data_IF_936652950149
#
_entry.id   IF_936652950149
#
_cell.length_a   1.000
_cell.length_b   1.000
_cell.length_c   1.000
_cell.angle_alpha   90.00
_cell.angle_beta   90.00
_cell.angle_gamma   90.00
#
_symmetry.space_group_name_H-M   'P 1'
#
loop_
_entity.id
_entity.type
_entity.pdbx_description
1 polymer ?
#
# COMPACT_ATOMS: atom_id res chain seq x y z
N UNK A 1 0.82 -21.54 -23.73
CA UNK A 1 0.12 -22.34 -23.81
C UNK A 1 0.06 -23.36 -25.08
N UNK A 2 0.03 -24.85 -24.99
CA UNK A 2 -0.03 -25.50 -26.34
C UNK A 2 -0.56 -26.74 -26.06
N UNK A 3 -0.84 -27.51 -27.15
CA UNK A 3 -1.12 -28.82 -26.33
C UNK A 3 -0.27 -30.17 -27.05
N UNK A 4 -0.39 -31.08 -26.60
CA UNK A 4 0.84 -32.27 -27.18
C UNK A 4 0.33 -33.06 -28.24
N UNK A 5 -0.65 -32.53 -29.17
CA UNK A 5 -1.54 -33.16 -30.41
C UNK A 5 -1.38 -34.32 -30.52
N UNK A 6 -0.80 -35.37 -31.21
CA UNK A 6 -1.15 -36.83 -31.42
C UNK A 6 0.45 -37.41 -30.56
N UNK A 7 -0.08 -37.82 -29.76
CA UNK A 7 1.29 -38.50 -28.61
C UNK A 7 0.85 -39.74 -28.57
N UNK A 8 1.54 -40.54 -27.66
CA UNK A 8 1.79 -42.32 -27.48
C UNK A 8 0.59 -42.49 -26.75
N UNK A 9 -0.47 -41.97 -26.76
CA UNK A 9 -1.65 -41.89 -25.65
C UNK A 9 -2.37 -41.04 -24.67
N UNK A 10 -3.52 -40.97 -24.90
CA UNK A 10 -4.11 -39.84 -24.21
C UNK A 10 -3.82 -39.19 -23.69
N UNK A 11 -3.03 -39.58 -22.32
CA UNK A 11 -2.65 -39.26 -20.89
C UNK A 11 -0.90 -39.00 -21.11
N UNK A 12 -0.46 -39.12 -22.21
CA UNK A 12 1.18 -39.56 -22.67
C UNK A 12 1.55 -38.28 -23.00
N UNK A 13 3.27 -38.14 -21.91
CA UNK A 13 3.01 -36.32 -22.45
C UNK A 13 4.00 -36.44 -23.57
N UNK A 14 4.19 -35.28 -23.87
CA UNK A 14 5.21 -34.79 -25.26
C UNK A 14 5.97 -34.32 -24.55
N UNK A 15 7.43 -34.62 -25.24
CA UNK A 15 8.64 -33.75 -24.76
C UNK A 15 8.85 -32.44 -25.51
N UNK A 16 8.66 -32.80 -26.69
CA UNK A 16 8.57 -31.84 -27.83
C UNK A 16 7.34 -30.48 -27.95
N UNK A 17 6.42 -31.23 -27.56
CA UNK A 17 5.12 -30.25 -27.00
C UNK A 17 5.83 -29.05 -25.84
N UNK A 18 5.98 -29.52 -24.58
CA UNK A 18 7.10 -28.94 -23.47
C UNK A 18 8.04 -28.03 -23.85
N UNK A 19 8.87 -28.81 -24.47
CA UNK A 19 9.75 -27.72 -25.57
C UNK A 19 9.41 -26.62 -26.49
N UNK A 20 8.41 -26.71 -26.95
CA UNK A 20 7.50 -25.77 -27.73
C UNK A 20 6.50 -24.67 -26.96
N UNK A 21 6.16 -25.29 -25.59
CA UNK A 21 5.56 -24.32 -24.99
C UNK A 21 6.35 -23.03 -23.87
N UNK A 22 7.79 -23.87 -24.05
CA UNK A 22 9.15 -23.13 -22.60
C UNK A 22 9.44 -22.63 -23.86
N UNK A 23 9.82 -22.55 -25.17
CA UNK A 23 10.62 -21.68 -26.66
C UNK A 23 9.38 -20.23 -26.56
N UNK A 24 7.64 -20.85 -26.99
CA UNK A 24 7.01 -19.53 -26.34
C UNK A 24 6.94 -18.33 -25.56
N UNK A 25 7.32 -19.15 -24.46
CA UNK A 25 6.65 -18.57 -23.07
C UNK A 25 7.98 -17.53 -22.87
N UNK A 26 9.24 -18.04 -23.09
CA UNK A 26 10.17 -17.34 -23.24
C UNK A 26 10.22 -16.58 -24.42
N UNK A 27 10.21 -16.57 -25.57
CA UNK A 27 9.83 -15.56 -26.46
C UNK A 27 9.09 -14.66 -26.18
N UNK A 28 7.77 -15.02 -25.94
CA UNK A 28 7.04 -13.84 -25.76
C UNK A 28 7.37 -13.13 -24.33
N UNK A 29 8.01 -13.51 -23.27
CA UNK A 29 8.87 -12.48 -22.44
C UNK A 29 9.60 -11.82 -22.37
N UNK A 30 10.27 -12.21 -23.87
CA UNK A 30 11.77 -11.17 -24.01
C UNK A 30 12.61 -11.88 -23.54
N UNK A 31 12.89 -12.92 -22.58
CA UNK A 31 14.10 -13.68 -22.12
C UNK A 31 14.46 -14.89 -22.67
N UNK A 32 16.11 -14.70 -22.07
CA UNK A 32 16.90 -15.54 -22.46
C UNK A 32 16.51 -16.59 -21.98
N UNK A 33 16.58 -17.84 -22.45
CA UNK A 33 16.89 -18.92 -21.33
C UNK A 33 17.90 -19.49 -20.39
N UNK A 34 18.94 -18.52 -20.94
CA UNK A 34 20.32 -18.41 -19.62
C UNK A 34 19.72 -17.87 -18.31
N UNK A 35 18.53 -16.81 -18.17
CA UNK A 35 18.44 -15.75 -17.68
C UNK A 35 17.49 -16.81 -16.67
N UNK A 36 16.71 -17.83 -17.16
CA UNK A 36 16.09 -18.45 -16.00
C UNK A 36 17.04 -19.49 -15.05
N UNK A 37 16.92 -19.20 -13.73
CA UNK A 37 17.71 -19.25 -12.65
C UNK A 37 16.84 -20.58 -11.65
N UNK A 38 15.40 -21.07 -11.86
CA UNK A 38 14.89 -21.44 -10.98
C UNK A 38 14.18 -21.82 -11.76
N UNK A 39 13.52 -23.35 -12.19
CA UNK A 39 12.23 -24.10 -12.36
C UNK A 39 11.20 -24.55 -11.55
N UNK A 40 9.55 -24.07 -11.94
CA UNK A 40 8.74 -25.33 -10.88
C UNK A 40 8.20 -25.75 -11.86
N UNK A 41 8.95 -27.31 -11.64
CA UNK A 41 8.60 -28.26 -12.80
C UNK A 41 7.21 -28.41 -12.60
N UNK A 42 6.45 -29.39 -13.66
CA UNK A 42 5.44 -30.10 -13.14
C UNK A 42 5.62 -31.21 -12.11
N UNK A 43 6.71 -31.89 -12.61
CA UNK A 43 7.49 -33.09 -11.50
C UNK A 43 6.05 -33.75 -10.62
N UNK A 44 5.95 -34.13 -11.31
CA UNK A 44 4.99 -35.65 -10.96
C UNK A 44 5.15 -36.71 -10.03
N UNK A 45 6.30 -37.15 -9.83
CA UNK A 45 7.05 -38.29 -9.53
C UNK A 45 6.86 -39.17 -10.81
N UNK A 46 6.63 -38.83 -11.83
CA UNK A 46 6.11 -40.56 -12.72
C UNK A 46 7.16 -40.53 -13.28
N UNK A 47 7.44 -42.20 -13.56
CA UNK A 47 8.82 -42.78 -13.97
C UNK A 47 9.06 -42.67 -15.12
N UNK A 48 7.97 -42.11 -16.28
CA UNK A 48 7.84 -41.81 -17.33
C UNK A 48 7.98 -40.13 -17.93
N UNK A 49 7.39 -39.57 -16.67
CA UNK A 49 6.65 -38.01 -17.06
C UNK A 49 8.15 -37.20 -16.61
N UNK A 50 9.09 -37.50 -15.61
CA UNK A 50 9.79 -36.45 -14.48
C UNK A 50 11.15 -36.97 -15.90
N UNK A 51 11.57 -37.74 -16.35
CA UNK A 51 12.29 -37.45 -17.55
C UNK A 51 11.95 -36.97 -19.12
N UNK A 52 11.21 -37.50 -19.55
CA UNK A 52 10.20 -36.23 -20.12
C UNK A 52 10.48 -34.73 -20.11
N UNK A 53 9.98 -34.36 -18.93
CA UNK A 53 10.06 -33.15 -18.47
C UNK A 53 11.62 -32.43 -18.03
N UNK A 54 12.28 -33.72 -17.90
CA UNK A 54 13.78 -32.56 -17.45
C UNK A 54 14.36 -33.01 -18.94
N UNK A 55 13.87 -33.38 -19.75
CA UNK A 55 14.80 -33.86 -21.41
C UNK A 55 14.53 -32.63 -22.11
N UNK A 56 12.63 -32.09 -22.03
CA UNK A 56 12.07 -30.64 -23.11
C UNK A 56 12.76 -29.19 -22.28
N UNK A 57 13.40 -29.54 -20.53
CA UNK A 57 13.62 -28.63 -19.81
C UNK A 57 15.20 -28.31 -20.09
N UNK A 58 16.35 -29.52 -20.38
CA UNK A 58 17.51 -29.19 -20.81
C UNK A 58 17.73 -28.48 -22.23
N UNK A 59 17.23 -29.45 -22.66
CA UNK A 59 16.81 -28.88 -24.88
C UNK A 59 16.60 -27.50 -24.94
N UNK A 60 16.08 -27.10 -23.93
CA UNK A 60 15.39 -25.40 -24.08
C UNK A 60 16.80 -24.48 -23.31
N UNK A 61 17.06 -25.08 -22.19
CA UNK A 61 17.54 -24.05 -21.24
C UNK A 61 19.27 -24.29 -21.03
N UNK A 62 19.87 -25.20 -21.42
CA UNK A 62 20.97 -25.91 -21.43
C UNK A 62 21.83 -25.65 -22.73
N UNK A 63 21.49 -25.52 -23.32
CA UNK A 63 22.19 -25.24 -24.93
C UNK A 63 22.65 -23.98 -24.66
N UNK A 64 24.11 -24.16 -24.59
CA UNK A 64 25.26 -22.89 -24.94
C UNK A 64 25.44 -22.52 -23.26
N UNK A 65 24.51 -22.99 -22.39
CA UNK A 65 24.59 -22.38 -21.18
C UNK A 65 25.77 -22.33 -19.94
N UNK A 66 26.62 -21.14 -19.53
CA UNK A 66 27.86 -21.40 -18.83
C UNK A 66 27.51 -22.33 -17.54
N UNK A 67 28.78 -23.06 -17.41
CA UNK A 67 28.97 -23.91 -16.15
C UNK A 67 28.65 -22.81 -15.04
N UNK A 68 29.13 -21.81 -14.87
CA UNK A 68 28.94 -20.68 -13.59
C UNK A 68 27.23 -20.44 -13.69
N UNK A 69 26.35 -20.53 -14.50
CA UNK A 69 24.96 -20.24 -14.49
C UNK A 69 24.24 -21.37 -13.83
N UNK A 70 23.99 -21.63 -12.76
CA UNK A 70 23.39 -23.21 -12.62
C UNK A 70 21.55 -22.50 -12.47
N UNK A 71 20.57 -23.45 -13.18
CA UNK A 71 19.53 -23.24 -13.08
C UNK A 71 18.45 -24.59 -12.24
N UNK A 72 18.17 -24.10 -10.80
CA UNK A 72 17.52 -25.17 -9.89
C UNK A 72 16.11 -25.89 -10.76
N UNK A 73 15.62 -27.23 -10.25
CA UNK A 73 14.54 -27.40 -10.73
C UNK A 73 14.07 -28.31 -9.21
N UNK A 74 12.80 -27.31 -9.03
CA UNK A 74 12.10 -27.75 -7.59
C UNK A 74 10.76 -28.45 -7.99
N UNK A 75 9.85 -28.48 -7.16
CA UNK A 75 8.42 -29.08 -7.52
C UNK A 75 7.69 -29.04 -6.25
N UNK A 76 6.80 -27.59 -5.79
CA UNK A 76 6.03 -27.82 -5.07
C UNK A 76 5.18 -29.57 -4.38
N UNK A 77 5.02 -30.03 -5.04
CA UNK A 77 4.15 -31.66 -5.18
C UNK A 77 4.92 -32.51 -4.22
N UNK A 78 6.85 -32.03 -3.46
CA UNK A 78 6.86 -32.77 -2.92
C UNK A 78 6.47 -32.55 -1.20
N UNK A 79 6.24 -31.44 -1.16
CA UNK A 79 5.77 -30.71 0.23
C UNK A 79 4.16 -30.94 0.21
N UNK A 80 3.47 -31.00 -1.16
CA UNK A 80 2.14 -30.63 -0.29
C UNK A 80 1.37 -31.72 -1.16
N UNK A 81 2.05 -32.49 -2.15
CA UNK A 81 1.26 -33.33 -2.80
C UNK A 81 0.81 -32.94 -4.56
N UNK A 82 0.11 -33.13 -5.31
CA UNK A 82 -0.30 -32.90 -6.63
C UNK A 82 -1.75 -32.46 -6.16
N UNK A 83 -2.06 -31.15 -6.08
CA UNK A 83 -3.88 -30.56 -5.96
C UNK A 83 -4.41 -30.47 -7.78
N UNK A 84 -3.75 -31.40 -8.08
CA UNK A 84 -4.84 -31.46 -9.32
C UNK A 84 -4.71 -29.79 -10.04
N UNK A 85 -6.37 -29.41 -10.33
CA UNK A 85 -6.55 -28.16 -10.97
C UNK A 85 -5.57 -26.73 -9.98
N UNK A 86 -5.64 -27.27 -9.02
CA UNK A 86 -4.36 -26.19 -7.69
C UNK A 86 -3.46 -26.09 -8.37
N UNK A 87 -2.73 -27.10 -9.15
CA UNK A 87 -1.12 -27.73 -9.09
C UNK A 87 -0.59 -26.31 -9.42
N UNK A 88 -1.20 -25.92 -10.56
CA UNK A 88 -0.37 -24.73 -11.36
C UNK A 88 -0.04 -23.31 -10.35
N UNK A 89 -1.39 -23.23 -9.25
CA UNK A 89 -0.86 -21.93 -8.67
C UNK A 89 -0.74 -22.19 -7.51
N UNK A 90 -0.40 -23.53 -6.81
CA UNK A 90 0.33 -23.85 -5.57
C UNK A 90 2.01 -23.87 -6.36
N UNK A 91 2.58 -23.92 -7.35
CA UNK A 91 3.92 -23.31 -7.57
C UNK A 91 3.82 -22.65 -8.06
N UNK A 92 3.16 -21.69 -8.79
CA UNK A 92 3.47 -20.21 -8.72
C UNK A 92 3.23 -19.47 -7.24
N UNK A 93 2.34 -19.64 -6.45
CA UNK A 93 2.31 -19.21 -5.30
C UNK A 93 4.28 -19.00 -4.54
N UNK A 94 4.56 -20.64 -4.66
CA UNK A 94 5.76 -21.20 -4.37
C UNK A 94 6.80 -19.97 -4.94
N UNK A 95 6.88 -19.56 -6.20
CA UNK A 95 8.03 -19.17 -6.71
C UNK A 95 7.70 -17.54 -6.69
N UNK A 96 6.61 -17.30 -6.96
CA UNK A 96 6.58 -15.72 -5.95
C UNK A 96 7.19 -15.85 -4.59
N UNK A 97 6.63 -16.64 -3.76
CA UNK A 97 7.58 -16.23 -2.09
C UNK A 97 8.96 -16.59 -2.36
N UNK A 98 9.63 -17.74 -3.10
CA UNK A 98 11.03 -17.46 -3.70
C UNK A 98 11.29 -16.82 -3.82
N UNK A 99 10.77 -15.79 -5.10
CA UNK A 99 11.72 -14.06 -5.60
C UNK A 99 11.42 -13.40 -3.96
N UNK A 100 10.32 -13.15 -3.73
CA UNK A 100 10.47 -12.02 -2.34
C UNK A 100 11.52 -12.60 -1.42
N UNK A 101 11.67 -13.73 -1.35
CA UNK A 101 12.55 -14.11 0.17
C UNK A 101 13.86 -14.12 -0.32
N UNK A 102 14.34 -14.09 -1.90
CA UNK A 102 15.44 -14.49 -2.61
C UNK A 102 16.20 -15.80 -2.05
N UNK A 103 15.37 -16.90 -2.10
CA UNK A 103 15.88 -18.04 -1.37
C UNK A 103 15.00 -19.36 -2.02
N UNK A 104 15.74 -20.28 -2.54
CA UNK A 104 14.89 -21.69 -3.44
C UNK A 104 14.55 -22.77 -1.71
N UNK A 105 13.99 -22.95 -2.07
CA UNK A 105 13.06 -24.24 -1.38
C UNK A 105 14.08 -25.40 -1.47
N UNK A 106 13.84 -26.80 -0.39
CA UNK A 106 14.53 -27.57 -0.39
C UNK A 106 13.24 -28.70 -1.45
N UNK A 107 13.42 -29.67 -2.06
CA UNK A 107 12.52 -30.06 -2.99
C UNK A 107 12.76 -32.06 -2.15
N UNK A 108 11.86 -32.16 -1.53
CA UNK A 108 12.25 -33.01 -0.71
C UNK A 108 11.95 -34.49 -1.34
N UNK A 109 12.45 -35.68 -0.29
CA UNK A 109 12.32 -36.78 -0.77
C UNK A 109 13.44 -37.52 -1.94
N UNK A 110 14.17 -36.05 -2.04
CA UNK A 110 15.09 -36.35 -3.07
C UNK A 110 16.79 -37.76 -2.18
N UNK A 111 16.11 -39.09 -2.19
CA UNK A 111 17.45 -40.00 -1.81
C UNK A 111 18.65 -40.07 -2.84
N UNK A 112 18.14 -40.63 -4.35
CA UNK A 112 18.68 -41.04 -5.15
C UNK A 112 18.37 -40.45 -6.11
N UNK A 113 18.92 -39.55 -7.78
CA UNK A 113 18.31 -38.95 -8.57
C UNK A 113 18.25 -40.20 -9.47
N UNK A 114 16.67 -40.52 -10.28
CA UNK A 114 16.30 -41.36 -11.25
C UNK A 114 17.41 -41.51 -12.14
N UNK A 115 17.91 -42.82 -12.79
CA UNK A 115 19.21 -42.70 -13.14
C UNK A 115 18.66 -42.41 -15.03
N UNK A 116 17.35 -42.39 -15.39
CA UNK A 116 16.51 -42.05 -16.39
C UNK A 116 16.61 -40.30 -16.69
N UNK A 117 16.79 -39.81 -15.46
CA UNK A 117 17.32 -38.49 -15.92
C UNK A 117 18.70 -37.72 -16.29
N UNK A 118 18.35 -37.34 -17.55
CA UNK A 118 20.25 -36.83 -18.43
C UNK A 118 20.42 -35.36 -17.86
N UNK A 119 20.82 -35.34 -16.55
CA UNK A 119 21.28 -34.13 -16.28
C UNK A 119 22.82 -34.13 -16.09
N UNK A 120 23.68 -35.61 -16.35
CA UNK A 120 25.29 -35.39 -16.92
C UNK A 120 25.22 -34.34 -18.03
N UNK A 121 26.51 -33.35 -17.75
CA UNK A 121 26.79 -32.14 -18.72
C UNK A 121 25.29 -31.19 -18.65
N UNK A 122 24.59 -31.09 -17.73
CA UNK A 122 23.87 -30.33 -17.43
C UNK A 122 24.45 -29.58 -16.29
N UNK A 123 23.78 -28.04 -16.09
CA UNK A 123 23.91 -27.14 -14.70
C UNK A 123 22.84 -27.35 -13.88
N UNK A 124 22.17 -28.51 -14.17
CA UNK A 124 20.44 -28.13 -13.39
C UNK A 124 20.97 -28.58 -11.64
N UNK A 125 20.42 -28.51 -11.12
CA UNK A 125 20.61 -28.45 -10.04
C UNK A 125 19.36 -28.76 -8.99
N UNK A 126 19.31 -30.14 -8.25
CA UNK A 126 17.47 -30.09 -7.35
C UNK A 126 18.15 -29.57 -5.54
N UNK A 127 17.57 -28.64 -5.40
CA UNK A 127 17.79 -28.12 -3.98
C UNK A 127 17.89 -29.58 -2.84
N UNK A 128 18.27 -29.90 -2.18
CA UNK A 128 18.34 -30.45 -0.93
C UNK A 128 18.24 -29.43 0.05
N UNK A 129 18.93 -28.90 0.48
CA UNK A 129 18.43 -27.55 1.76
C UNK A 129 17.89 -26.20 1.00
N UNK A 130 17.44 -25.38 1.96
CA UNK A 130 17.59 -24.02 1.52
C UNK A 130 18.53 -23.68 0.91
N UNK A 131 18.37 -23.13 -0.46
CA UNK A 131 19.77 -21.91 -1.43
C UNK A 131 19.30 -20.49 -0.97
N UNK A 132 20.17 -20.01 -1.15
CA UNK A 132 19.85 -18.50 -1.46
C UNK A 132 19.96 -18.52 -2.63
N UNK A 133 19.16 -17.63 -3.25
CA UNK A 133 19.56 -17.00 -4.99
C UNK A 133 19.95 -15.86 -5.15
N UNK A 134 21.57 -16.20 -5.54
CA UNK A 134 22.38 -14.57 -5.80
C UNK A 134 21.59 -14.73 -7.11
N UNK A 135 21.77 -12.58 -7.60
CA UNK A 135 21.43 -13.02 -9.14
C UNK A 135 22.65 -11.57 -9.20
N UNK A 136 23.05 -11.56 -10.58
CA UNK A 136 23.45 -10.35 -11.84
C UNK A 136 22.88 -9.27 -12.05
N UNK A 137 20.98 -9.82 -12.16
CA UNK A 137 19.98 -9.13 -12.34
C UNK A 137 19.12 -9.33 -12.60
N UNK A 138 17.72 -9.17 -13.36
CA UNK A 138 16.61 -9.61 -11.61
C UNK A 138 16.61 -11.24 -12.17
N UNK A 139 15.98 -11.58 -10.83
CA UNK A 139 15.82 -13.20 -10.68
C UNK A 139 14.38 -13.72 -11.82
N UNK A 140 14.99 -14.38 -12.53
CA UNK A 140 13.48 -15.49 -13.19
C UNK A 140 13.57 -16.82 -12.81
N UNK A 141 12.10 -17.34 -13.24
CA UNK A 141 11.75 -18.57 -13.12
C UNK A 141 10.65 -18.76 -13.62
N UNK A 142 10.87 -20.13 -14.16
CA UNK A 142 9.71 -20.45 -15.00
C UNK A 142 9.13 -21.64 -13.88
N UNK A 143 7.55 -21.78 -14.31
CA UNK A 143 6.65 -22.54 -13.73
C UNK A 143 5.94 -23.48 -15.11
N UNK A 144 6.11 -24.33 -14.80
CA UNK A 144 5.25 -25.48 -15.65
C UNK A 144 4.24 -26.17 -15.08
N UNK A 145 3.47 -26.19 -15.98
CA UNK A 145 1.85 -27.60 -16.19
C UNK A 145 1.17 -27.75 -17.07
N UNK A 146 1.39 -29.12 -16.84
CA UNK A 146 1.05 -30.22 -17.76
C UNK A 146 -0.25 -31.13 -17.32
N UNK A 147 -1.14 -30.55 -18.18
CA UNK A 147 -2.49 -31.41 -17.65
C UNK A 147 -2.77 -32.82 -18.44
N UNK A 148 -2.83 -33.92 -18.40
CA UNK A 148 -3.00 -35.15 -18.38
C UNK A 148 -4.41 -34.88 -19.40
N UNK A 149 -4.84 -33.94 -20.15
CA UNK A 149 -5.80 -34.01 -21.35
C UNK A 149 -4.33 -33.36 -22.15
N UNK A 150 -3.34 -33.46 -22.02
CA UNK A 150 -2.16 -33.16 -22.72
C UNK A 150 -2.00 -31.47 -23.29
N UNK A 151 -2.80 -30.29 -22.27
CA UNK A 151 -2.82 -29.17 -22.77
C UNK A 151 -1.41 -28.45 -21.58
N UNK A 152 -0.67 -27.93 -22.39
CA UNK A 152 0.45 -27.54 -21.85
C UNK A 152 0.42 -26.37 -21.42
N UNK A 153 1.15 -25.68 -20.24
CA UNK A 153 1.31 -24.25 -19.38
C UNK A 153 2.67 -23.97 -19.32
N UNK A 154 3.60 -22.92 -19.81
CA UNK A 154 4.55 -22.69 -18.87
C UNK A 154 4.40 -20.84 -18.72
N UNK A 155 4.80 -20.70 -17.60
CA UNK A 155 4.69 -19.18 -17.13
C UNK A 155 6.27 -18.63 -16.84
N UNK A 156 6.88 -17.41 -17.34
CA UNK A 156 8.04 -16.59 -16.87
C UNK A 156 7.68 -15.78 -16.04
N UNK A 157 8.43 -15.97 -14.96
CA UNK A 157 8.37 -15.10 -13.81
C UNK A 157 9.29 -13.98 -13.53
N UNK A 158 10.03 -12.51 -13.41
CA UNK A 158 10.84 -12.20 -12.88
C UNK A 158 10.50 -11.24 -11.33
N UNK A 159 11.53 -10.87 -10.77
CA UNK A 159 11.29 -10.24 -9.77
C UNK A 159 10.99 -8.78 -9.63
N UNK A 160 10.25 -8.06 -8.46
CA UNK A 160 9.80 -6.64 -8.92
C UNK A 160 11.19 -5.65 -9.03
N UNK A 161 10.52 -4.44 -9.47
CA UNK A 161 11.86 -3.64 -9.11
C UNK A 161 12.10 -3.42 -7.95
N UNK A 162 13.62 -2.82 -7.41
CA UNK A 162 13.39 -2.15 -6.24
C UNK A 162 12.98 -1.00 -6.35
N UNK A 163 12.08 -0.72 -4.86
CA UNK A 163 11.23 0.62 -4.39
C UNK A 163 12.31 0.94 -3.10
N UNK A 164 12.36 2.03 -3.45
CA UNK A 164 12.88 3.06 -2.61
C UNK A 164 11.92 3.74 -1.93
N UNK A 165 11.86 3.46 0.02
CA UNK A 165 10.51 4.24 0.48
C UNK A 165 11.23 5.61 1.59
N UNK A 166 11.14 6.81 1.52
CA UNK A 166 10.99 7.74 2.32
C UNK A 166 10.03 7.55 3.25
N UNK A 167 10.78 7.21 4.30
CA UNK A 167 10.16 7.64 5.87
C UNK A 167 9.73 9.04 6.46
N UNK A 168 8.60 9.46 6.18
CA UNK A 168 8.68 11.20 7.52
C UNK A 168 7.43 10.52 8.16
N UNK A 169 7.97 10.45 9.22
CA UNK A 169 6.56 10.44 10.07
C UNK A 169 6.67 11.94 10.57
N UNK A 170 5.44 12.52 11.07
CA UNK A 170 4.67 13.70 10.44
C UNK A 170 3.92 14.28 11.88
N UNK A 171 4.44 13.90 12.90
CA UNK A 171 3.17 13.69 14.22
C UNK A 171 2.86 12.31 15.33
N UNK A 172 1.93 12.46 15.64
CA UNK A 172 0.54 11.58 15.91
C UNK A 172 0.02 11.02 15.00
N UNK A 173 0.29 9.42 14.61
CA UNK A 173 -0.86 8.65 13.59
C UNK A 173 -1.84 8.11 14.41
N UNK A 174 -2.75 8.17 13.53
CA UNK A 174 -4.37 7.67 13.13
C UNK A 174 -4.79 6.10 12.66
N UNK A 175 -4.62 5.31 13.64
CA UNK A 175 -4.72 4.13 13.38
C UNK A 175 -6.28 4.19 13.46
N UNK A 176 -7.15 3.33 11.83
CA UNK A 176 -8.31 3.03 12.21
C UNK A 176 -8.81 1.41 11.70
N UNK A 177 -9.30 0.80 12.07
CA UNK A 177 -9.85 -0.17 11.99
C UNK A 177 -11.35 -0.49 11.78
N UNK A 178 -12.04 -1.27 10.97
CA UNK A 178 -13.31 -1.60 11.03
C UNK A 178 -13.76 -2.86 10.60
N UNK A 179 -14.51 -3.56 11.12
CA UNK A 179 -15.14 -4.93 10.74
C UNK A 179 -16.68 -4.50 10.88
N UNK A 180 -17.32 -6.17 10.52
CA UNK A 180 -19.03 -6.00 10.05
C UNK A 180 -19.70 -6.63 11.65
N UNK A 181 -18.59 -7.22 12.63
CA UNK A 181 -19.54 -7.39 13.77
C UNK A 181 -17.79 -6.85 15.16
N UNK A 182 -18.43 -6.50 16.21
CA UNK A 182 -18.13 -6.88 17.59
C UNK A 182 -16.73 -7.14 17.18
N UNK A 183 -16.90 -9.14 17.54
CA UNK A 183 -16.43 -9.59 17.46
C UNK A 183 -14.83 -9.63 16.68
N UNK A 184 -15.18 -9.60 15.10
CA UNK A 184 -14.22 -8.90 13.99
C UNK A 184 -13.65 -8.25 14.50
N UNK A 185 -14.12 -7.37 15.01
CA UNK A 185 -13.41 -5.89 15.23
C UNK A 185 -12.08 -6.44 16.65
N UNK A 186 -12.49 -6.85 17.47
CA UNK A 186 -11.52 -7.12 18.35
C UNK A 186 -10.64 -8.30 18.05
N UNK A 187 -11.10 -9.46 17.45
CA UNK A 187 -10.08 -9.93 16.79
C UNK A 187 -9.10 -9.77 15.94
N UNK A 188 -9.75 -8.72 15.10
CA UNK A 188 -8.85 -7.54 13.40
C UNK A 188 -7.45 -6.65 14.90
N UNK A 189 -7.59 -6.51 15.93
CA UNK A 189 -7.21 -5.26 16.92
C UNK A 189 -6.16 -6.48 17.30
N UNK A 190 -6.49 -7.77 17.97
CA UNK A 190 -5.36 -8.48 18.22
C UNK A 190 -4.48 -9.01 17.48
N UNK A 191 -4.70 -9.01 15.90
CA UNK A 191 -3.81 -9.24 14.64
C UNK A 191 -2.98 -7.91 14.62
N UNK A 192 -3.50 -6.79 14.87
CA UNK A 192 -2.66 -5.83 15.10
C UNK A 192 -1.79 -5.49 15.46
N UNK A 193 -2.69 -5.96 16.87
CA UNK A 193 -1.35 -5.94 17.89
C UNK A 193 -0.16 -6.76 17.91
N UNK A 194 -0.30 -8.24 17.42
CA UNK A 194 0.68 -8.77 16.81
C UNK A 194 1.70 -7.89 16.02
N UNK A 195 0.81 -8.02 14.94
CA UNK A 195 1.66 -7.30 13.64
C UNK A 195 2.56 -5.91 14.36
N UNK A 196 2.19 -5.31 15.04
CA UNK A 196 3.08 -4.19 15.77
C UNK A 196 4.57 -4.65 16.56
N UNK A 197 4.32 -5.82 17.02
CA UNK A 197 5.29 -6.30 17.83
C UNK A 197 6.77 -6.26 17.07
N UNK A 198 6.32 -6.46 15.67
CA UNK A 198 7.59 -7.01 14.76
C UNK A 198 7.27 -5.56 13.66
N UNK A 199 6.87 -4.71 14.06
CA UNK A 199 6.72 -3.76 12.90
C UNK A 199 7.78 -2.64 13.85
N UNK A 200 8.56 -1.87 12.43
CA UNK A 200 9.46 -0.82 12.85
C UNK A 200 9.15 0.67 12.93
N UNK A 201 9.76 1.46 13.59
CA UNK A 201 9.11 2.71 13.67
C UNK A 201 8.79 3.56 12.11
N UNK A 202 9.82 3.41 11.19
CA UNK A 202 9.70 3.78 9.92
C UNK A 202 8.10 2.87 9.02
N UNK A 203 7.84 1.86 9.32
CA UNK A 203 6.99 2.17 8.90
C UNK A 203 5.48 1.96 9.17
N UNK A 204 5.34 2.76 10.80
CA UNK A 204 3.90 3.11 11.08
C UNK A 204 2.90 4.01 10.69
N UNK A 205 3.28 5.34 9.87
CA UNK A 205 2.46 6.22 9.24
C UNK A 205 2.25 5.14 8.06
N UNK A 206 2.82 4.27 7.18
CA UNK A 206 2.57 3.79 5.96
C UNK A 206 1.37 2.25 6.54
N UNK A 207 1.49 1.44 7.35
CA UNK A 207 0.39 0.98 8.46
C UNK A 207 -0.64 1.37 8.95
N UNK A 208 -0.61 2.79 9.23
CA UNK A 208 -1.90 3.68 9.96
C UNK A 208 -2.40 3.97 8.04
N UNK A 209 -1.74 4.16 7.01
CA UNK A 209 -2.47 4.87 6.28
C UNK A 209 -2.93 3.75 5.46
N UNK A 210 -2.82 2.50 5.20
CA UNK A 210 -2.78 1.03 4.44
C UNK A 210 -3.97 0.93 5.26
N UNK A 211 -4.23 1.01 6.37
CA UNK A 211 -5.14 0.42 7.49
C UNK A 211 -6.52 1.49 6.65
N UNK A 212 -6.33 2.77 6.68
CA UNK A 212 -7.08 4.00 6.52
C UNK A 212 -7.40 3.70 4.88
N UNK A 213 -6.65 3.79 3.81
CA UNK A 213 -6.71 4.16 2.44
C UNK A 213 -6.99 2.53 1.87
N UNK A 214 -6.44 1.38 2.71
CA UNK A 214 -6.50 0.14 1.96
C UNK A 214 -7.25 -1.14 2.50
N UNK A 215 -8.52 -0.63 2.73
CA UNK A 215 -9.28 -1.40 3.67
C UNK A 215 -10.75 -1.09 3.84
N UNK A 216 -12.04 -1.70 3.76
CA UNK A 216 -13.24 -1.41 3.07
C UNK A 216 -13.89 -0.98 4.79
N UNK A 217 -14.48 0.30 4.72
CA UNK A 217 -14.87 1.14 5.89
C UNK A 217 -16.40 0.69 6.48
N UNK A 218 -16.24 -0.49 7.27
CA UNK A 218 -17.15 -1.69 7.79
C UNK A 218 -17.72 -0.53 9.12
N UNK A 219 -18.97 -1.19 9.81
CA UNK A 219 -20.14 -0.51 10.52
C UNK A 219 -19.48 -0.37 11.99
N UNK A 220 -19.12 -1.23 12.70
CA UNK A 220 -18.10 -1.39 13.56
C UNK A 220 -16.68 -0.89 13.29
N UNK A 221 -16.03 0.34 14.42
CA UNK A 221 -15.20 1.43 13.85
C UNK A 221 -14.45 1.53 15.13
N UNK A 222 -13.02 1.14 14.94
CA UNK A 222 -12.34 1.90 16.01
C UNK A 222 -11.05 2.96 15.39
N UNK A 223 -10.89 3.61 16.41
CA UNK A 223 -10.18 4.90 15.62
C UNK A 223 -8.88 5.00 17.21
N UNK A 224 -7.57 4.86 17.10
CA UNK A 224 -6.51 5.00 18.01
C UNK A 224 -5.68 5.81 17.33
N UNK A 225 -5.53 7.38 18.33
CA UNK A 225 -4.03 7.96 18.30
C UNK A 225 -3.20 7.42 18.74
N UNK A 226 -1.72 7.58 18.30
CA UNK A 226 -0.54 7.11 19.10
C UNK A 226 0.85 8.05 18.45
N UNK A 227 1.63 8.27 19.54
CA UNK A 227 3.35 8.90 19.06
C UNK A 227 4.17 7.33 18.75
N UNK A 228 3.84 6.25 18.95
CA UNK A 228 4.84 5.52 19.27
C UNK A 228 3.85 3.98 19.14
N UNK A 229 4.89 2.87 18.40
CA UNK A 229 4.02 1.37 18.39
C UNK A 229 4.02 1.09 19.71
N UNK A 230 4.73 0.90 20.66
CA UNK A 230 4.28 0.73 22.25
C UNK A 230 3.22 1.03 22.62
N UNK A 231 2.35 2.69 22.40
CA UNK A 231 1.27 2.88 22.69
C UNK A 231 0.21 2.29 21.65
N UNK A 232 0.49 2.10 20.39
CA UNK A 232 -0.78 1.48 19.39
C UNK A 232 -0.72 -0.23 20.20
N UNK A 233 0.72 -0.83 20.55
CA UNK A 233 0.44 -2.48 20.91
C UNK A 233 -0.39 -2.00 21.83
N UNK A 234 -0.03 -1.56 22.57
CA UNK A 234 -0.77 -1.46 24.41
C UNK A 234 -2.16 -1.81 24.18
N UNK A 235 -3.05 -0.41 23.13
CA UNK A 235 -4.23 0.33 23.11
C UNK A 235 -5.00 -1.15 22.67
N UNK A 236 -4.14 -1.46 21.27
CA UNK A 236 -4.77 -2.29 20.58
C UNK A 236 -5.29 -3.62 21.52
N UNK A 237 -4.26 -4.15 22.23
CA UNK A 237 -4.05 -5.37 23.28
C UNK A 237 -5.30 -5.14 23.97
N UNK A 238 -5.20 -3.77 25.05
CA UNK A 238 -6.44 -3.93 25.54
C UNK A 238 -7.54 -3.73 25.23
N UNK A 239 -8.03 -3.24 24.23
CA UNK A 239 -9.12 -3.48 23.49
C UNK A 239 -9.60 -4.80 22.91
N UNK A 240 -8.80 -5.37 22.58
CA UNK A 240 -9.12 -6.78 22.39
C UNK A 240 -9.20 -7.37 23.17
N UNK A 241 -8.95 -7.37 24.66
CA UNK A 241 -9.12 -7.84 26.21
C UNK A 241 -10.63 -7.46 26.37
N UNK A 242 -11.25 -6.14 26.28
CA UNK A 242 -12.64 -5.96 27.10
C UNK A 242 -12.44 -4.49 26.64
N UNK A 243 -10.92 -3.95 27.16
CA UNK A 243 -10.61 -2.38 27.88
C UNK A 243 -11.37 -1.72 27.34
N UNK A 244 -11.14 -0.36 27.98
CA UNK A 244 -11.66 1.13 27.63
C UNK A 244 -10.61 1.57 27.53
N UNK A 245 -9.48 1.76 26.88
CA UNK A 245 -8.56 2.47 26.87
C UNK A 245 -8.26 4.35 27.06
N UNK A 246 -7.62 5.15 27.56
CA UNK A 246 -7.66 6.58 26.84
C UNK A 246 -7.45 6.78 25.33
N UNK A 247 -7.74 7.39 25.09
CA UNK A 247 -7.85 7.71 23.14
C UNK A 247 -7.88 6.30 22.78
N UNK A 248 -8.26 5.62 22.98
CA UNK A 248 -9.13 4.63 22.10
C UNK A 248 -10.97 4.89 21.53
N UNK A 249 -11.63 5.26 20.73
CA UNK A 249 -12.61 5.58 19.94
C UNK A 249 -13.31 4.64 19.32
N UNK A 250 -13.80 3.59 19.92
CA UNK A 250 -15.21 2.78 19.11
C UNK A 250 -16.63 3.03 19.28
N UNK A 251 -16.92 2.54 18.09
CA UNK A 251 -18.17 2.76 17.73
C UNK A 251 -19.25 1.72 16.38
N UNK A 252 -20.11 1.93 16.78
CA UNK A 252 -21.04 1.48 15.51
C UNK A 252 -21.74 2.45 14.67
N UNK A 253 -21.36 3.05 13.58
CA UNK A 253 -21.62 4.11 12.12
C UNK A 253 -22.86 3.18 12.33
N UNK A 254 -24.35 4.49 12.35
CA UNK A 254 -25.94 4.07 12.79
C UNK A 254 -26.38 4.24 11.41
N UNK A 255 -25.57 5.66 10.39
CA UNK A 255 -26.18 5.94 8.97
C UNK A 255 -25.53 5.40 7.84
N UNK A 256 -25.55 5.09 6.74
CA UNK A 256 -25.35 4.77 5.38
C UNK A 256 -24.93 5.91 5.14
N UNK A 257 -24.81 7.48 5.53
CA UNK A 257 -24.47 8.56 5.09
C UNK A 257 -23.88 9.62 5.82
N UNK A 258 -22.86 10.04 5.75
CA UNK A 258 -22.27 10.77 6.96
C UNK A 258 -23.14 12.49 7.44
N UNK A 259 -23.18 11.99 8.87
CA UNK A 259 -24.19 13.15 9.60
C UNK A 259 -23.80 14.46 9.02
N UNK A 260 -24.88 15.70 9.19
CA UNK A 260 -24.72 16.87 9.01
C UNK A 260 -23.92 17.45 10.08
N UNK A 261 -22.48 18.45 9.79
CA UNK A 261 -21.84 18.41 10.74
C UNK A 261 -22.16 20.12 11.25
N UNK A 262 -22.16 20.87 12.23
CA UNK A 262 -22.16 22.07 12.43
C UNK A 262 -20.92 22.71 12.95
N UNK A 263 -19.95 23.58 12.64
CA UNK A 263 -19.54 24.01 13.23
C UNK A 263 -19.45 25.04 14.10
N UNK A 264 -19.43 25.18 15.73
CA UNK A 264 -19.47 26.29 16.66
C UNK A 264 -18.02 26.75 16.61
N UNK A 265 -18.10 28.34 16.74
CA UNK A 265 -17.08 28.98 16.93
C UNK A 265 -17.20 29.98 18.60
N UNK A 266 -15.78 29.58 19.13
CA UNK A 266 -16.21 30.24 20.09
C UNK A 266 -15.95 31.40 20.84
N UNK A 267 -16.68 32.21 21.68
CA UNK A 267 -16.38 33.51 21.65
C UNK A 267 -15.09 33.39 22.67
N UNK A 268 -14.56 34.86 23.12
CA UNK A 268 -13.89 35.29 24.20
C UNK A 268 -13.72 34.78 25.26
N UNK A 269 -13.19 34.48 26.22
CA UNK A 269 -12.67 33.32 27.34
C UNK A 269 -12.05 32.08 26.89
N UNK A 270 -11.95 31.60 25.56
CA UNK A 270 -10.91 30.26 25.69
C UNK A 270 -9.70 30.46 24.61
N UNK A 271 -9.22 31.79 25.11
CA UNK A 271 -7.66 31.88 25.01
C UNK A 271 -7.09 31.52 25.81
N UNK A 272 -5.00 30.95 25.44
CA UNK A 272 -4.19 31.07 26.47
C UNK A 272 -3.03 31.01 25.35
N UNK A 273 -2.10 31.57 26.15
CA UNK A 273 -0.94 31.73 26.04
C UNK A 273 -0.30 30.32 25.20
N UNK A 274 0.82 30.76 24.35
CA UNK A 274 1.05 29.26 23.00
C UNK A 274 -0.15 28.43 22.55
N UNK A 275 -1.44 29.01 22.30
CA UNK A 275 -2.55 28.27 21.33
C UNK A 275 -1.87 27.94 20.04
N UNK A 276 -2.29 27.15 19.32
CA UNK A 276 -2.27 26.72 18.06
C UNK A 276 -0.75 26.33 17.96
N UNK A 277 0.61 26.72 18.80
CA UNK A 277 1.70 26.69 18.13
C UNK A 277 2.12 25.23 17.77
N UNK A 278 2.18 24.35 18.50
CA UNK A 278 2.18 23.02 17.80
C UNK A 278 1.63 22.55 16.38
N UNK A 279 0.24 23.09 16.38
CA UNK A 279 -0.10 22.99 14.66
C UNK A 279 0.32 23.91 13.84
N UNK A 280 0.83 25.14 14.11
CA UNK A 280 1.73 26.10 13.15
C UNK A 280 2.68 25.17 12.57
N UNK A 281 3.48 24.68 13.58
CA UNK A 281 4.69 24.29 13.23
C UNK A 281 4.77 22.73 12.49
N UNK A 282 3.79 21.96 12.70
CA UNK A 282 3.29 20.77 12.29
C UNK A 282 2.69 20.67 10.82
N UNK A 283 1.29 21.60 10.99
CA UNK A 283 0.80 21.43 9.81
C UNK A 283 0.62 22.55 8.73
N UNK A 284 0.70 22.63 7.64
CA UNK A 284 1.42 23.11 6.15
C UNK A 284 0.00 24.19 5.96
N UNK A 285 -1.59 23.65 6.46
CA UNK A 285 -2.39 24.16 6.12
C UNK A 285 -2.80 25.32 7.09
N UNK A 286 -2.61 24.48 8.48
CA UNK A 286 -3.04 25.55 9.58
C UNK A 286 -2.05 26.69 9.59
N UNK A 287 -0.77 26.40 8.92
CA UNK A 287 0.42 27.54 9.28
C UNK A 287 -0.17 28.76 7.84
N UNK A 288 -0.38 28.36 6.54
CA UNK A 288 -0.36 29.06 5.79
C UNK A 288 -1.85 29.84 5.99
N UNK A 289 -2.82 29.53 6.43
CA UNK A 289 -3.80 29.81 7.05
C UNK A 289 -3.92 30.86 8.16
N UNK A 290 -2.99 31.00 9.46
CA UNK A 290 -3.02 31.67 10.08
C UNK A 290 -1.93 32.90 10.14
N UNK A 291 -1.03 32.55 8.63
CA UNK A 291 -0.13 33.38 8.18
C UNK A 291 -0.18 34.45 7.26
N UNK A 292 -1.99 34.21 6.44
CA UNK A 292 -2.51 35.12 6.49
C UNK A 292 -3.62 36.10 6.96
N UNK A 293 -3.73 35.48 8.27
CA UNK A 293 -4.30 36.35 8.90
C UNK A 293 -4.07 37.08 10.00
N UNK A 294 -2.43 36.86 10.12
CA UNK A 294 -0.94 37.63 10.63
C UNK A 294 -0.95 38.76 9.45
N UNK A 295 -0.65 38.30 8.44
CA UNK A 295 -0.84 39.67 7.38
C UNK A 295 -1.59 40.74 7.07
N UNK A 296 -2.88 40.19 8.01
CA UNK A 296 -3.83 40.75 7.27
C UNK A 296 -4.26 41.99 8.22
N UNK A 297 -3.92 41.37 9.95
CA UNK A 297 -3.89 42.14 11.01
C UNK A 297 -2.85 42.82 11.07
N UNK A 298 -1.39 42.34 11.08
CA UNK A 298 -0.58 43.41 10.99
C UNK A 298 -0.85 45.12 11.05
N UNK A 299 -1.32 45.49 9.93
CA UNK A 299 -1.77 47.11 9.88
C UNK A 299 -3.02 47.74 10.53
N UNK A 300 -3.40 46.86 11.65
CA UNK A 300 -4.22 47.50 12.94
C UNK A 300 -4.44 46.85 14.12
N UNK A 301 -2.94 46.37 15.01
CA UNK A 301 -2.32 45.92 15.58
C UNK A 301 -1.26 46.94 15.93
N UNK A 302 -1.26 47.28 17.31
CA UNK A 302 0.44 47.99 17.79
C UNK A 302 0.90 46.69 17.80
N UNK A 303 1.12 45.41 18.57
CA UNK A 303 2.14 44.28 18.24
C UNK A 303 1.97 43.11 17.14
N UNK A 304 2.58 42.56 16.68
CA UNK A 304 2.50 41.35 15.77
C UNK A 304 1.42 40.74 16.71
N UNK A 305 0.36 39.84 16.00
CA UNK A 305 -0.33 38.69 16.23
C UNK A 305 0.33 37.57 16.82
N UNK A 306 1.47 37.09 16.34
CA UNK A 306 2.50 35.81 16.78
C UNK A 306 3.06 36.58 17.90
N UNK A 307 3.54 37.36 18.46
CA UNK A 307 4.09 38.11 19.47
C UNK A 307 3.07 37.95 20.67
N UNK A 308 1.67 38.07 20.59
CA UNK A 308 0.82 37.79 21.60
C UNK A 308 0.16 36.61 21.33
N UNK A 309 -0.07 35.53 20.47
CA UNK A 309 0.23 34.32 20.76
C UNK A 309 1.10 33.67 21.52
N UNK A 310 2.19 33.89 20.97
CA UNK A 310 3.20 32.94 21.33
C UNK A 310 4.45 34.20 22.45
N UNK A 311 4.15 34.65 23.48
CA UNK A 311 4.83 35.56 23.87
C UNK A 311 6.25 35.17 24.70
N UNK A 312 7.19 36.01 25.03
CA UNK A 312 8.51 35.67 25.54
C UNK A 312 7.89 35.45 27.33
N UNK A 313 8.68 34.73 27.85
CA UNK A 313 7.75 34.17 29.16
C UNK A 313 7.74 35.47 30.20
N UNK A 314 8.31 36.44 30.26
CA UNK A 314 8.63 37.91 30.84
C UNK A 314 7.33 38.96 30.20
N UNK A 315 6.82 38.82 28.65
CA UNK A 315 5.89 39.66 28.35
C UNK A 315 4.87 39.99 29.07
N UNK A 316 4.03 41.72 28.81
CA UNK A 316 2.54 41.53 29.64
C UNK A 316 1.58 40.16 28.43
N UNK A 317 0.60 40.14 29.55
CA UNK A 317 -0.62 38.81 29.29
C UNK A 317 -1.20 40.06 28.19
N UNK A 318 -0.94 40.39 26.77
CA UNK A 318 -1.67 41.36 25.86
C UNK A 318 -2.77 40.44 25.51
N UNK A 319 -2.56 39.24 25.43
CA UNK A 319 -3.66 38.15 24.82
C UNK A 319 -5.09 38.06 25.50
N UNK A 320 -5.26 38.63 26.93
CA UNK A 320 -6.10 39.15 27.86
C UNK A 320 -7.06 40.11 27.49
N UNK A 321 -6.45 41.55 26.90
CA UNK A 321 -6.48 42.44 26.38
C UNK A 321 -7.61 41.80 25.16
N UNK A 322 -8.83 42.25 25.61
CA UNK A 322 -9.75 42.48 23.79
C UNK A 322 -9.50 42.77 22.98
N UNK A 323 -9.02 43.91 22.68
CA UNK A 323 -8.21 44.11 21.47
C UNK A 323 -7.47 42.99 20.59
N UNK A 324 -6.68 42.44 21.44
CA UNK A 324 -5.69 41.29 20.69
C UNK A 324 -6.25 39.88 21.03
N UNK A 325 -7.13 39.65 22.20
CA UNK A 325 -8.23 38.18 22.29
C UNK A 325 -8.82 38.18 20.79
N UNK A 326 -9.64 39.35 20.34
CA UNK A 326 -10.64 39.19 19.70
C UNK A 326 -10.08 38.48 18.19
N UNK A 327 -9.04 39.21 17.23
CA UNK A 327 -8.26 39.14 16.63
C UNK A 327 -7.75 37.51 16.33
N UNK A 328 -7.03 37.27 17.50
CA UNK A 328 -6.49 35.80 17.67
C UNK A 328 -7.61 34.94 17.69
N UNK A 329 -8.63 35.00 18.51
CA UNK A 329 -9.46 33.78 18.37
C UNK A 329 -10.03 33.89 16.61
N UNK A 330 -10.13 34.75 16.57
CA UNK A 330 -10.89 34.82 14.99
C UNK A 330 -9.43 34.16 14.27
N UNK A 331 -8.24 34.41 13.85
CA UNK A 331 -7.54 34.14 13.09
C UNK A 331 -7.08 32.47 13.58
N UNK A 332 -7.29 32.29 14.82
CA UNK A 332 -7.43 30.94 15.24
C UNK A 332 -8.07 29.19 15.05
N UNK A 333 -9.53 29.89 14.93
CA UNK A 333 -10.46 29.59 14.53
C UNK A 333 -10.60 29.40 12.75
N UNK A 334 -10.47 30.18 12.24
CA UNK A 334 -10.62 30.45 10.73
C UNK A 334 -8.97 29.09 10.21
N UNK A 335 -8.29 29.41 10.68
CA UNK A 335 -6.89 28.22 10.85
C UNK A 335 -7.11 26.73 10.91
N UNK A 336 -8.19 26.37 12.40
CA UNK A 336 -8.94 25.10 12.78
C UNK A 336 -9.62 24.85 11.21
N UNK A 337 -10.93 25.91 11.06
CA UNK A 337 -11.60 25.30 10.11
C UNK A 337 -11.21 24.95 8.38
N UNK A 338 -9.85 25.96 8.21
CA UNK A 338 -9.21 25.15 7.15
C UNK A 338 -8.22 24.06 7.29
N UNK A 339 -8.15 23.73 8.23
CA UNK A 339 -7.42 22.49 8.68
C UNK A 339 -8.52 21.18 8.54
N UNK A 340 -9.84 21.75 9.35
CA UNK A 340 -10.49 20.80 9.28
C UNK A 340 -11.33 20.67 7.46
N UNK A 341 -11.20 21.37 6.33
CA UNK A 341 -12.04 21.16 5.25
C UNK A 341 -10.75 20.12 5.10
N UNK A 342 -9.49 20.74 5.01
CA UNK A 342 -8.50 20.31 4.53
C UNK A 342 -8.40 18.41 4.79
N UNK A 343 -8.78 18.01 5.55
CA UNK A 343 -9.30 16.45 6.13
C UNK A 343 -10.87 16.02 5.35
N UNK A 344 -11.56 16.67 4.87
CA UNK A 344 -12.73 16.74 3.77
C UNK A 344 -13.77 17.04 5.02
N UNK A 345 -13.56 17.70 6.28
CA UNK A 345 -15.11 18.22 6.60
C UNK A 345 -15.49 19.37 6.48
N UNK A 346 -17.03 18.86 5.90
CA UNK A 346 -17.55 20.30 5.71
C UNK A 346 -18.70 20.95 6.70
N UNK A 347 -18.71 21.61 6.97
CA UNK A 347 -19.69 22.04 8.09
C UNK A 347 -21.32 22.17 7.41
N UNK A 348 -22.35 21.53 7.36
CA UNK A 348 -23.82 21.80 6.96
C UNK A 348 -24.01 23.38 7.68
N UNK A 349 -23.77 23.80 8.58
CA UNK A 349 -24.23 24.85 9.36
C UNK A 349 -22.85 25.20 10.42
N UNK A 350 -23.80 27.01 10.28
CA UNK A 350 -21.97 27.53 11.16
C UNK A 350 -22.97 28.48 12.07
N UNK A 351 -22.33 28.33 13.46
CA UNK A 351 -23.02 29.03 14.52
C UNK A 351 -21.88 29.95 15.15
N UNK A 352 -21.93 30.78 15.77
CA UNK A 352 -20.89 31.78 16.69
C UNK A 352 -21.46 32.33 17.48
N UNK A 353 -20.32 32.14 18.35
CA UNK A 353 -20.93 33.32 20.02
C UNK A 353 -20.66 34.86 20.05
N UNK A 354 -21.03 35.89 19.95
CA UNK A 354 -20.31 37.14 19.68
C UNK A 354 -19.37 37.03 18.70
N UNK A 355 -18.06 37.82 19.06
CA UNK A 355 -17.32 37.84 17.85
C UNK A 355 -17.00 36.53 16.96
N UNK A 356 -17.06 35.34 17.64
CA UNK A 356 -17.33 34.48 16.53
C UNK A 356 -18.69 33.84 15.76
N UNK A 357 -19.51 34.89 15.08
CA UNK A 357 -20.21 35.53 14.37
C UNK A 357 -19.52 36.31 13.17
N UNK A 358 -17.97 36.61 13.45
CA UNK A 358 -17.52 37.12 12.14
C UNK A 358 -16.23 36.08 11.45
N UNK A 359 -16.16 34.77 12.35
CA UNK A 359 -15.87 33.39 11.92
C UNK A 359 -17.05 32.94 10.64
N UNK A 360 -18.41 32.94 10.89
CA UNK A 360 -20.02 32.46 10.40
C UNK A 360 -19.86 33.53 9.18
N UNK A 361 -19.48 34.91 9.15
CA UNK A 361 -19.95 35.80 8.10
C UNK A 361 -18.88 35.42 7.05
N UNK A 362 -17.06 35.33 7.26
CA UNK A 362 -16.54 34.82 6.44
C UNK A 362 -16.58 33.72 5.64
N UNK A 363 -17.10 32.51 6.48
CA UNK A 363 -17.43 31.12 6.01
C UNK A 363 -18.37 31.67 4.75
N UNK A 364 -19.65 32.27 4.86
CA UNK A 364 -20.95 32.48 3.90
C UNK A 364 -20.06 33.02 2.96
N UNK A 365 -19.28 33.62 2.76
CA UNK A 365 -18.97 34.84 1.64
C UNK A 365 -17.82 33.71 0.97
N UNK A 366 -17.28 33.25 1.42
CA UNK A 366 -16.22 31.41 0.31
C UNK A 366 -16.76 30.69 -0.15
N UNK A 367 -17.66 30.12 0.20
CA UNK A 367 -18.85 28.96 -0.02
C UNK A 367 -20.02 29.38 -0.88
N UNK A 368 -19.94 30.39 -1.21
CA UNK A 368 -20.84 30.63 -2.25
C UNK A 368 -20.97 29.98 -3.99
N UNK A 369 -21.50 29.14 -3.81
CA UNK A 369 -21.53 28.61 -5.28
C UNK A 369 -21.28 28.90 -6.52
N UNK A 370 -21.35 30.27 -6.70
CA UNK A 370 -21.38 30.82 -8.21
C UNK A 370 -19.58 31.61 -8.00
N UNK A 371 -18.89 31.14 -7.40
CA UNK A 371 -17.55 31.63 -7.56
C UNK A 371 -16.37 29.97 -7.68
N UNK A 372 -17.51 29.09 -7.34
CA UNK A 372 -16.63 27.83 -7.79
C UNK A 372 -16.73 26.79 -8.71
N UNK A 373 -17.86 27.61 -9.87
CA UNK A 373 -18.11 26.71 -10.90
C UNK A 373 -16.96 27.38 -12.47
N UNK A 374 -16.61 28.73 -12.10
CA UNK A 374 -15.20 29.50 -12.86
C UNK A 374 -14.10 29.23 -12.67
N UNK A 375 -13.20 28.50 -11.65
CA UNK A 375 -12.29 27.46 -11.15
C UNK A 375 -12.04 26.10 -11.75
N UNK A 376 -13.44 25.51 -11.66
CA UNK A 376 -13.31 24.09 -12.50
C UNK A 376 -13.30 24.53 -14.42
N UNK A 377 -13.32 24.73 -14.59
CA UNK A 377 -14.00 24.85 -16.40
C UNK A 377 -12.51 25.93 -17.05
N UNK A 378 -11.45 26.24 -16.48
CA UNK A 378 -10.76 26.97 -16.40
C UNK A 378 -9.15 26.15 -16.34
N UNK A 379 -9.25 25.11 -15.52
CA UNK A 379 -7.94 23.86 -16.16
C UNK A 379 -8.18 22.69 -16.41
N UNK A 380 -8.93 22.61 -17.98
CA UNK A 380 -9.40 21.72 -18.55
C UNK A 380 -8.90 22.18 -20.08
N UNK A 381 -8.61 23.39 -20.87
CA UNK A 381 -8.53 23.75 -21.76
C UNK A 381 -7.03 24.44 -21.89
N UNK A 382 -5.92 23.48 -22.06
CA UNK A 382 -4.77 25.02 -22.36
C UNK A 382 -3.52 23.47 -22.02
N UNK A 383 -3.96 22.43 -23.04
CA UNK A 383 -2.29 21.89 -24.29
C UNK A 383 -3.11 21.26 -25.27
N UNK A 384 -2.85 21.92 -26.07
CA UNK A 384 -2.88 21.51 -27.77
C UNK A 384 -2.93 22.84 -28.16
N UNK A 385 -1.86 22.73 -28.92
CA UNK A 385 -1.23 23.65 -30.25
C UNK A 385 -1.28 23.60 -31.60
N UNK A 386 -1.29 24.29 -32.91
CA UNK A 386 -2.61 24.10 -33.29
C UNK A 386 -1.95 23.47 -35.00
N UNK A 387 -2.43 22.57 -35.54
CA UNK A 387 -2.37 22.47 -37.16
C UNK A 387 -3.92 22.79 -38.07
N UNK A 388 -3.30 23.68 -39.09
CA UNK A 388 -3.88 24.17 -40.24
C UNK A 388 -5.05 22.87 -40.95
N UNK A 389 -5.91 23.37 -41.52
CA UNK A 389 -6.00 23.12 -42.80
C UNK A 389 -7.54 23.96 -43.05
N UNK A 390 -7.64 24.31 -44.08
CA UNK A 390 -8.52 25.26 -45.29
C UNK A 390 -10.02 25.29 -45.36
N UNK A 391 -10.83 25.91 -45.70
CA UNK A 391 -12.26 26.04 -45.56
C UNK A 391 -12.78 25.05 -46.85
N UNK A 392 -14.11 24.92 -46.91
CA UNK A 392 -15.24 25.09 -47.71
C UNK A 392 -16.50 25.89 -46.59
N UNK A 393 -17.43 26.80 -47.59
CA UNK A 393 -17.59 26.98 -49.21
C UNK A 393 -18.79 27.97 -48.96
N UNK A 394 -18.89 28.48 -50.40
CA UNK A 394 -20.03 29.68 -51.14
C UNK A 394 -20.31 30.72 -50.49
#
# INVERSE_FOLDING_TARGET
>A
MNQDGLSNGLTAPNGRAQEAVIRAALARAGVSPHDISCIEAHGTGTPLGDPIEVEALGTVLMQGRPADRPCALASVKTNIGHLEAAAGIAGLIKMILALVHREIPPHLHLREVNAKLRLAGTTFVIPQGLLPWPSQGPRRAGVSGFGFGGTNVHVVLEEPPARGFDAVMRGPELLVLSAQSESALRALAARYAERFETLSTIELPDACTTARCGRYPFIHRLAITGESIDQFHARLAAFAAGEAPAQVIHDRARHKAPPKVAFLFSGQGSQYAGMGRKLYETEPVFRRALDRCEALLRPHLERPLFSVLWPAPDAPPLLDQTAYTQPALFALQYALTELWRSLGVTPAAVIGHSIGELGVARWRRCSHPKRMSRRRSRRGRSCRSPRSTDPPTA
#
